data_IF_944640368415
#
_entry.id   IF_944640368415
#
_cell.length_a   1.000
_cell.length_b   1.000
_cell.length_c   1.000
_cell.angle_alpha   90.00
_cell.angle_beta   90.00
_cell.angle_gamma   90.00
#
_symmetry.space_group_name_H-M   'P 1'
#
loop_
_entity.id
_entity.type
_entity.pdbx_description
1 polymer ?
#
# COMPACT_ATOMS: atom_id res chain seq x y z
N UNK A 1 -14.20 18.80 7.81
CA UNK A 1 -14.07 17.70 6.40
C UNK A 1 -13.99 16.08 6.88
N UNK A 2 -14.52 15.66 7.54
CA UNK A 2 -14.11 14.07 7.86
C UNK A 2 -13.68 13.49 6.97
N UNK A 3 -12.28 12.79 7.28
CA UNK A 3 -11.05 12.00 6.74
C UNK A 3 -11.29 10.96 6.43
N UNK A 4 -11.64 10.72 5.07
CA UNK A 4 -11.58 8.98 4.84
C UNK A 4 -10.21 8.51 4.60
N UNK A 5 -9.84 7.88 5.78
CA UNK A 5 -8.55 7.35 5.51
C UNK A 5 -8.43 6.57 4.46
N UNK A 6 -8.23 6.78 3.33
CA UNK A 6 -7.50 5.67 2.05
C UNK A 6 -7.16 4.41 3.02
N UNK A 7 -7.33 3.23 2.59
CA UNK A 7 -7.02 1.84 2.60
C UNK A 7 -5.75 1.42 1.81
N UNK A 8 -6.38 1.21 0.63
CA UNK A 8 -5.87 0.91 -0.76
C UNK A 8 -6.32 1.16 -2.62
N UNK A 9 -5.37 1.47 -3.21
CA UNK A 9 -6.07 1.44 -4.97
C UNK A 9 -5.89 0.31 -5.27
N UNK A 10 -7.09 -0.44 -5.79
CA UNK A 10 -6.29 -1.75 -6.92
C UNK A 10 -6.83 -1.50 -8.06
N UNK A 11 -6.00 -1.97 -9.18
CA UNK A 11 -6.67 -1.76 -10.45
C UNK A 11 -6.74 -3.04 -11.22
N UNK A 12 -7.60 -2.90 -12.09
CA UNK A 12 -7.84 -4.23 -13.21
C UNK A 12 -6.85 -5.13 -13.89
N UNK A 13 -6.22 -4.88 -13.43
CA UNK A 13 -4.76 -5.53 -14.05
C UNK A 13 -4.89 -6.94 -15.41
N UNK A 14 -3.66 -7.38 -15.80
CA UNK A 14 -3.64 -8.10 -16.70
C UNK A 14 -3.71 -9.58 -16.56
N UNK A 15 -4.59 -9.92 -15.65
CA UNK A 15 -4.27 -11.23 -15.34
C UNK A 15 -5.43 -12.14 -15.96
N UNK A 16 -5.12 -13.25 -16.51
CA UNK A 16 -6.22 -13.96 -17.87
C UNK A 16 -7.21 -13.98 -17.02
N UNK A 17 -7.50 -14.70 -15.95
CA UNK A 17 -8.92 -15.30 -15.36
C UNK A 17 -9.79 -15.17 -14.40
N UNK A 18 -9.66 -12.98 -14.22
CA UNK A 18 -10.06 -12.49 -14.15
C UNK A 18 -11.26 -11.48 -14.56
N UNK A 19 -11.12 -11.54 -16.06
CA UNK A 19 -11.44 -10.53 -16.83
C UNK A 19 -12.37 -11.16 -17.60
N UNK A 20 -13.78 -10.44 -18.14
CA UNK A 20 -14.31 -10.87 -19.23
C UNK A 20 -13.98 -10.12 -20.30
N UNK A 21 -12.91 -11.35 -21.38
CA UNK A 21 -12.72 -10.87 -22.69
C UNK A 21 -13.06 -11.38 -23.92
N UNK A 22 -14.13 -12.06 -23.63
CA UNK A 22 -15.26 -12.65 -24.95
C UNK A 22 -15.39 -11.68 -25.65
N UNK A 23 -15.11 -11.46 -27.18
CA UNK A 23 -15.50 -10.57 -27.58
C UNK A 23 -15.24 -8.93 -27.45
N UNK A 24 -14.36 -8.71 -26.17
CA UNK A 24 -14.29 -7.56 -25.86
C UNK A 24 -13.07 -6.98 -26.42
N UNK A 25 -13.24 -5.28 -26.71
CA UNK A 25 -11.77 -4.41 -27.06
C UNK A 25 -11.08 -3.96 -26.15
N UNK A 26 -10.16 -4.18 -25.42
CA UNK A 26 -9.66 -3.94 -24.10
C UNK A 26 -7.77 -3.67 -24.25
N UNK A 27 -8.12 -2.13 -24.16
CA UNK A 27 -6.38 -1.58 -24.15
C UNK A 27 -5.97 -0.81 -22.12
N UNK A 28 -5.03 -1.49 -22.01
CA UNK A 28 -3.88 -0.79 -21.17
C UNK A 28 -3.73 0.09 -21.39
N UNK A 29 -3.86 1.63 -20.71
CA UNK A 29 -2.59 2.34 -20.83
C UNK A 29 -1.43 2.88 -19.99
N UNK A 30 -0.81 3.54 -20.29
CA UNK A 30 0.67 3.87 -19.50
C UNK A 30 0.01 3.92 -18.06
N UNK A 31 -0.51 4.69 -17.12
CA UNK A 31 -1.11 4.91 -16.09
C UNK A 31 -1.87 3.53 -15.41
N UNK A 32 -1.68 2.86 -15.75
CA UNK A 32 -2.87 1.33 -15.65
C UNK A 32 -4.07 1.69 -15.85
N UNK A 33 -4.67 2.76 -16.55
CA UNK A 33 -6.51 2.50 -16.46
C UNK A 33 -6.48 1.70 -18.05
N UNK A 34 -7.82 1.27 -18.05
CA UNK A 34 -8.12 0.51 -18.68
C UNK A 34 -9.20 0.62 -19.07
N UNK A 35 -9.14 0.65 -20.68
CA UNK A 35 -10.59 1.06 -21.89
C UNK A 35 -11.20 -0.29 -22.28
N UNK A 36 -12.13 -0.49 -21.92
CA UNK A 36 -13.07 -1.59 -21.91
C UNK A 36 -14.10 -1.34 -22.90
N UNK A 37 -14.35 -2.13 -24.04
CA UNK A 37 -15.53 -1.82 -24.93
C UNK A 37 -15.77 -3.31 -25.24
N UNK A 38 -17.02 -3.80 -25.13
CA UNK A 38 -17.98 -4.82 -25.55
C UNK A 38 -19.82 -4.49 -25.40
N UNK A 39 -20.26 -4.47 -26.89
CA UNK A 39 -21.30 -3.65 -27.31
C UNK A 39 -22.48 -5.10 -27.39
N UNK A 40 -21.67 -6.46 -26.89
CA UNK A 40 -22.78 -7.69 -27.25
C UNK A 40 -22.56 -8.20 -25.62
N UNK A 41 -21.66 -8.14 -24.51
CA UNK A 41 -21.58 -8.29 -23.17
C UNK A 41 -23.50 -8.45 -22.88
N UNK A 42 -23.97 -9.65 -22.28
CA UNK A 42 -24.66 -9.70 -21.62
C UNK A 42 -24.85 -8.99 -20.57
N UNK A 43 -26.19 -8.34 -19.88
CA UNK A 43 -25.93 -7.98 -18.27
C UNK A 43 -25.90 -9.29 -17.34
N UNK A 44 -25.90 -8.47 -16.28
CA UNK A 44 -25.36 -9.57 -15.01
C UNK A 44 -23.86 -10.04 -15.04
N UNK A 45 -23.03 -10.14 -16.31
CA UNK A 45 -21.60 -10.59 -16.25
C UNK A 45 -20.85 -9.96 -15.73
N UNK A 46 -19.89 -10.59 -14.72
CA UNK A 46 -18.61 -10.19 -14.19
C UNK A 46 -17.98 -9.18 -15.11
N UNK A 47 -17.47 -7.76 -15.02
CA UNK A 47 -16.24 -7.54 -15.90
C UNK A 47 -14.57 -7.76 -15.60
N UNK A 48 -14.89 -7.42 -14.27
CA UNK A 48 -13.44 -7.64 -13.36
C UNK A 48 -13.84 -8.37 -11.91
N UNK A 49 -12.94 -9.38 -11.50
CA UNK A 49 -13.16 -10.09 -10.21
C UNK A 49 -11.41 -9.79 -9.17
N UNK A 50 -12.03 -8.99 -8.23
CA UNK A 50 -10.64 -8.80 -7.06
C UNK A 50 -10.73 -9.68 -6.58
N UNK A 51 -9.81 -10.28 -5.75
CA UNK A 51 -9.69 -11.48 -4.94
C UNK A 51 -8.38 -11.13 -3.69
N UNK A 52 -8.52 -11.40 -2.37
CA UNK A 52 -8.43 -11.18 -1.20
C UNK A 52 -7.21 -11.83 -1.03
N UNK A 53 -7.42 -13.36 -0.93
CA UNK A 53 -6.80 -14.40 -1.30
C UNK A 53 -6.71 -15.19 -2.91
N UNK A 54 -5.52 -16.03 -3.25
CA UNK A 54 -4.71 -16.40 -4.02
C UNK A 54 -4.49 -17.45 -4.31
N UNK A 55 -5.15 -18.34 -5.37
CA UNK A 55 -5.03 -19.78 -5.57
C UNK A 55 -3.58 -19.73 -6.74
N UNK A 56 -2.52 -19.92 -6.31
CA UNK A 56 -1.72 -19.23 -7.91
C UNK A 56 -1.71 -20.83 -8.29
N UNK A 57 -1.60 -21.84 -7.68
CA UNK A 57 -1.13 -23.62 -8.58
C UNK A 57 -2.94 -23.87 -9.29
N UNK A 58 -4.02 -23.26 -8.83
CA UNK A 58 -5.21 -23.85 -9.71
C UNK A 58 -5.61 -22.27 -10.15
N UNK A 59 -5.64 -21.39 -9.86
CA UNK A 59 -6.33 -19.84 -10.82
C UNK A 59 -5.20 -19.47 -11.33
N UNK A 60 -3.85 -19.59 -11.20
CA UNK A 60 -2.79 -18.34 -11.31
C UNK A 60 -3.28 -17.12 -10.98
N UNK A 61 -4.24 -17.07 -9.70
CA UNK A 61 -4.60 -15.78 -9.10
C UNK A 61 -3.45 -15.31 -7.87
N UNK A 62 -3.16 -14.11 -8.49
CA UNK A 62 -2.18 -13.35 -6.68
C UNK A 62 -3.30 -12.89 -6.09
N UNK A 63 -3.39 -12.24 -5.05
CA UNK A 63 -4.21 -12.08 -4.39
C UNK A 63 -3.86 -10.17 -4.61
N UNK A 64 -4.63 -9.77 -4.90
CA UNK A 64 -5.66 -7.54 -5.72
C UNK A 64 -6.08 -6.91 -4.22
N UNK A 65 -6.49 -7.24 -3.16
CA UNK A 65 -7.43 -7.02 -2.70
C UNK A 65 -6.39 -7.34 -1.13
N UNK A 66 -6.74 -5.88 -0.27
CA UNK A 66 -5.83 -5.84 0.99
C UNK A 66 -7.00 -7.31 2.49
N UNK A 67 -5.71 -7.34 3.20
CA UNK A 67 -7.02 -7.79 4.30
C UNK A 67 -7.75 -6.66 5.20
N UNK A 68 -9.25 -7.15 5.47
CA UNK A 68 -9.94 -6.10 6.07
C UNK A 68 -10.11 -6.58 7.69
N UNK A 69 -10.35 -6.01 8.46
CA UNK A 69 -10.34 -6.31 9.95
C UNK A 69 -11.89 -6.65 10.02
N UNK A 70 -11.99 -7.81 10.40
CA UNK A 70 -13.56 -7.93 10.97
C UNK A 70 -14.51 -6.96 11.89
N UNK A 71 -15.44 -6.67 11.98
CA UNK A 71 -16.56 -5.75 12.56
C UNK A 71 -16.11 -4.70 12.12
N UNK A 72 -15.18 -4.03 11.04
CA UNK A 72 -14.92 -2.77 10.55
C UNK A 72 -15.74 -2.62 9.45
N UNK A 73 -16.24 -1.15 9.30
CA UNK A 73 -16.58 -0.43 8.05
C UNK A 73 -15.81 0.05 7.30
N UNK A 74 -16.13 -0.71 6.05
CA UNK A 74 -15.42 0.00 4.67
C UNK A 74 -16.33 0.68 3.13
N UNK A 75 -15.50 1.86 2.70
CA UNK A 75 -16.22 1.98 1.59
C UNK A 75 -15.11 1.40 0.06
N UNK A 76 -15.83 0.91 -0.64
CA UNK A 76 -15.26 0.30 -1.94
C UNK A 76 -15.47 1.67 -2.98
N UNK A 77 -14.67 2.39 -3.54
CA UNK A 77 -15.47 3.24 -4.66
C UNK A 77 -14.55 2.92 -6.07
N UNK A 78 -15.30 2.70 -7.05
CA UNK A 78 -14.23 2.45 -8.30
C UNK A 78 -14.13 3.81 -9.30
N UNK A 79 -13.39 4.31 -9.36
CA UNK A 79 -13.07 5.46 -10.24
C UNK A 79 -13.24 5.03 -11.47
N UNK A 80 -13.70 5.56 -12.23
CA UNK A 80 -14.45 4.90 -13.36
C UNK A 80 -15.17 6.05 -14.43
N UNK A 81 -15.39 5.64 -15.86
CA UNK A 81 -16.15 6.49 -16.60
C UNK A 81 -17.01 5.67 -17.34
N UNK A 82 -18.48 5.59 -17.67
CA UNK A 82 -19.20 4.26 -17.60
C UNK A 82 -20.16 4.77 -19.12
N UNK A 83 -20.01 3.87 -20.02
CA UNK A 83 -21.13 4.31 -20.88
C UNK A 83 -22.20 2.98 -21.19
N UNK A 84 -23.20 3.25 -21.28
CA UNK A 84 -24.21 4.28 -20.48
C UNK A 84 -24.29 4.33 -19.25
N UNK A 85 -23.98 5.90 -18.61
CA UNK A 85 -23.83 5.96 -17.09
C UNK A 85 -25.03 5.04 -16.37
N UNK A 86 -24.15 4.82 -14.92
CA UNK A 86 -25.10 3.96 -13.63
C UNK A 86 -25.14 2.46 -14.47
N UNK A 87 -24.96 1.85 -15.57
CA UNK A 87 -25.06 0.46 -16.23
C UNK A 87 -24.23 -0.13 -15.68
N UNK A 88 -23.16 0.00 -14.25
CA UNK A 88 -22.86 -1.11 -13.46
C UNK A 88 -22.84 -1.36 -12.46
N UNK A 89 -22.51 -2.76 -11.17
CA UNK A 89 -22.95 -2.49 -10.15
C UNK A 89 -22.00 -3.23 -9.33
N UNK A 90 -21.28 -2.58 -8.21
CA UNK A 90 -19.80 -3.46 -7.30
C UNK A 90 -20.80 -4.57 -6.71
N UNK A 91 -20.21 -5.53 -6.62
CA UNK A 91 -20.27 -6.52 -5.30
C UNK A 91 -19.44 -6.85 -4.72
N UNK A 92 -19.31 -6.97 -3.10
CA UNK A 92 -18.47 -8.00 -2.34
C UNK A 92 -19.34 -8.81 -1.59
N UNK A 93 -18.29 -10.08 -1.89
CA UNK A 93 -18.96 -11.71 -1.64
C UNK A 93 -17.82 -11.84 -0.50
N UNK A 94 -18.00 -12.35 0.71
CA UNK A 94 -17.35 -13.13 1.82
C UNK A 94 -17.57 -14.46 1.95
N UNK A 95 -16.22 -15.11 2.39
CA UNK A 95 -16.51 -16.34 2.24
C UNK A 95 -15.50 -16.44 3.34
N UNK A 96 -16.11 -18.04 4.38
CA UNK A 96 -15.52 -18.96 5.28
C UNK A 96 -14.17 -19.83 4.56
N UNK A 97 -13.74 -20.03 5.47
CA UNK A 97 -12.77 -20.71 5.27
C UNK A 97 -12.76 -22.33 4.58
N UNK A 98 -14.20 -22.76 3.86
CA UNK A 98 -14.94 -24.01 3.89
C UNK A 98 -14.68 -23.39 1.93
N UNK A 99 -14.57 -21.96 1.77
CA UNK A 99 -15.04 -21.18 0.75
C UNK A 99 -16.90 -20.87 0.24
N UNK A 100 -17.38 -21.16 1.55
CA UNK A 100 -18.81 -20.89 1.26
C UNK A 100 -19.00 -19.13 1.50
N UNK A 101 -20.01 -18.46 0.65
CA UNK A 101 -20.22 -17.23 1.13
C UNK A 101 -21.17 -17.36 1.89
N UNK A 102 -20.79 -16.84 3.24
CA UNK A 102 -21.14 -15.79 4.15
C UNK A 102 -21.69 -14.76 4.43
N UNK A 103 -21.58 -13.67 3.66
CA UNK A 103 -22.09 -12.66 3.37
C UNK A 103 -21.92 -11.60 2.31
N UNK A 104 -22.77 -11.01 1.60
CA UNK A 104 -22.89 -10.39 0.38
C UNK A 104 -23.02 -9.48 0.69
N UNK A 105 -22.74 -8.14 -0.32
CA UNK A 105 -23.25 -6.58 -0.31
C UNK A 105 -22.93 -6.17 -2.02
N UNK A 106 -24.24 -5.21 -2.35
CA UNK A 106 -23.85 -5.22 -3.94
C UNK A 106 -24.39 -3.10 -3.64
N UNK A 107 -24.29 -2.76 -4.86
CA UNK A 107 -24.91 -1.52 -4.98
C UNK A 107 -24.46 -0.92 -6.24
N UNK A 108 -25.63 -0.36 -6.57
CA UNK A 108 -25.37 0.03 -8.39
C UNK A 108 -24.52 1.50 -8.23
N UNK A 109 -24.00 1.31 -9.53
CA UNK A 109 -23.12 2.79 -9.33
C UNK A 109 -21.35 2.54 -9.21
N UNK A 110 -20.56 3.34 -8.55
CA UNK A 110 -19.04 3.63 -8.37
C UNK A 110 -19.01 3.17 -7.30
N UNK A 111 -20.06 3.12 -5.93
CA UNK A 111 -19.75 3.11 -4.70
C UNK A 111 -20.50 1.96 -3.61
N UNK A 112 -19.63 0.95 -2.87
CA UNK A 112 -20.29 0.05 -2.16
C UNK A 112 -19.62 0.05 -1.08
N UNK A 113 -20.28 0.78 0.28
CA UNK A 113 -20.21 0.25 1.81
C UNK A 113 -20.51 -1.04 1.62
N UNK A 114 -19.87 -1.45 3.05
CA UNK A 114 -19.80 -2.83 3.66
C UNK A 114 -19.34 -3.05 4.70
N UNK A 115 -19.44 -3.43 5.98
CA UNK A 115 -18.95 -3.97 6.94
C UNK A 115 -18.64 -5.54 7.04
N UNK A 116 -17.12 -5.61 7.33
CA UNK A 116 -16.46 -6.93 7.48
C UNK A 116 -17.12 -7.94 8.55
N UNK A 117 -17.55 -9.05 7.71
CA UNK A 117 -17.82 -9.95 8.81
C UNK A 117 -16.89 -10.82 9.94
N UNK A 118 -17.01 -11.32 11.32
CA UNK A 118 -16.35 -11.85 12.16
C UNK A 118 -15.55 -12.92 11.51
N UNK A 119 -16.19 -13.87 10.77
CA UNK A 119 -15.68 -15.08 10.57
C UNK A 119 -14.93 -15.48 8.77
N UNK A 120 -14.44 -13.92 8.12
CA UNK A 120 -13.81 -14.20 6.94
C UNK A 120 -12.62 -14.83 7.11
N UNK A 121 -12.45 -15.17 6.11
CA UNK A 121 -11.02 -15.86 5.53
C UNK A 121 -11.02 -15.15 4.41
N UNK A 122 -11.84 -15.37 3.30
CA UNK A 122 -11.19 -13.93 2.04
C UNK A 122 -12.82 -13.33 1.38
N UNK A 123 -12.07 -12.39 0.60
CA UNK A 123 -13.28 -12.19 0.52
C UNK A 123 -13.22 -11.27 -1.57
N UNK A 124 -14.32 -11.06 -1.99
CA UNK A 124 -13.99 -10.73 -3.94
C UNK A 124 -14.75 -9.26 -3.68
N UNK A 125 -14.07 -8.81 -4.51
CA UNK A 125 -14.62 -7.63 -5.33
C UNK A 125 -14.57 -7.62 -6.67
N UNK A 126 -16.13 -7.27 -6.94
CA UNK A 126 -16.59 -7.73 -8.82
C UNK A 126 -17.40 -6.55 -8.89
N UNK A 127 -16.83 -6.27 -10.65
CA UNK A 127 -17.59 -5.25 -10.95
C UNK A 127 -18.45 -5.69 -11.99
N UNK A 128 -19.58 -5.57 -11.97
CA UNK A 128 -20.73 -6.36 -12.80
C UNK A 128 -20.95 -5.27 -13.69
N UNK A 129 -21.33 -5.82 -14.92
CA UNK A 129 -21.72 -5.29 -16.28
C UNK A 129 -23.18 -5.26 -16.03
N UNK A 130 -24.17 -4.08 -16.12
CA UNK A 130 -25.96 -4.20 -16.07
C UNK A 130 -25.93 -3.71 -17.78
N UNK A 131 -25.54 -3.41 -18.51
CA UNK A 131 -25.63 -2.87 -20.18
C UNK A 131 -24.54 -1.86 -20.34
N UNK A 132 -23.63 -1.80 -19.54
CA UNK A 132 -22.30 -1.01 -20.13
C UNK A 132 -21.87 -1.57 -21.26
N UNK A 133 -21.28 -0.82 -22.22
CA UNK A 133 -20.57 -0.96 -23.33
C UNK A 133 -19.32 -0.58 -23.76
N UNK A 134 -19.06 0.55 -22.82
CA UNK A 134 -17.97 1.32 -23.04
C UNK A 134 -17.44 1.58 -21.32
N UNK A 135 -16.30 1.13 -21.17
CA UNK A 135 -16.04 1.66 -19.83
C UNK A 135 -14.63 2.10 -19.58
N UNK A 136 -14.21 3.10 -19.64
CA UNK A 136 -13.03 3.92 -18.52
C UNK A 136 -12.47 3.83 -17.50
N UNK A 137 -12.35 2.35 -16.76
CA UNK A 137 -11.93 1.85 -15.24
C UNK A 137 -10.43 2.34 -15.18
N UNK A 138 -10.37 3.32 -13.91
CA UNK A 138 -8.92 4.15 -13.79
C UNK A 138 -8.62 2.79 -11.89
N UNK A 139 -9.42 2.77 -11.65
CA UNK A 139 -9.24 1.83 -10.23
C UNK A 139 -9.95 1.58 -9.39
N UNK A 140 -9.89 0.78 -8.21
CA UNK A 140 -10.72 0.91 -7.32
C UNK A 140 -10.64 1.40 -5.70
N UNK A 141 -10.22 2.06 -5.09
CA UNK A 141 -10.54 2.22 -4.24
C UNK A 141 -10.72 1.76 -3.19
N UNK A 142 -10.60 1.23 -1.85
CA UNK A 142 -10.69 1.15 -0.31
C UNK A 142 -10.59 1.77 0.78
N UNK A 143 -11.48 2.21 1.49
CA UNK A 143 -11.12 3.33 2.69
C UNK A 143 -11.84 2.99 3.68
N UNK A 144 -11.05 3.22 4.86
CA UNK A 144 -12.22 2.95 6.26
C UNK A 144 -13.53 3.97 6.71
N UNK A 145 -14.19 3.23 7.55
CA UNK A 145 -15.48 3.87 7.42
C UNK A 145 -15.82 4.58 8.96
N UNK A 146 -14.95 3.12 9.96
CA UNK A 146 -15.99 2.95 10.85
C UNK A 146 -14.17 3.71 12.25
N UNK A 147 -14.92 4.18 13.29
CA UNK A 147 -14.22 4.10 14.78
C UNK A 147 -12.44 4.96 14.48
N UNK A 148 -12.07 5.75 14.49
CA UNK A 148 -10.42 6.29 14.69
C UNK A 148 -9.43 5.32 14.97
N UNK A 149 -9.38 4.26 14.45
CA UNK A 149 -8.18 3.86 13.87
C UNK A 149 -7.52 4.75 12.75
N UNK A 150 -7.31 6.31 13.85
CA UNK A 150 -6.24 7.10 13.25
C UNK A 150 -5.42 6.44 12.32
N UNK A 151 -5.37 6.48 11.15
CA UNK A 151 -3.89 5.47 10.16
C UNK A 151 -3.28 6.75 10.40
N UNK A 152 -2.81 6.64 11.69
CA UNK A 152 -2.11 7.67 12.32
C UNK A 152 -0.84 8.01 11.57
N UNK A 153 -0.57 8.67 10.73
CA UNK A 153 0.32 9.23 10.10
C UNK A 153 1.48 9.31 10.68
N UNK A 154 2.30 7.87 10.56
CA UNK A 154 3.39 7.69 11.73
C UNK A 154 4.06 9.15 11.92
N UNK A 155 3.79 9.83 13.17
CA UNK A 155 4.21 11.05 13.47
C UNK A 155 6.27 10.77 14.17
N UNK A 156 6.86 12.13 14.43
CA UNK A 156 8.07 11.66 15.56
C UNK A 156 8.34 11.20 16.22
N UNK A 157 8.92 9.84 16.45
CA UNK A 157 8.64 9.31 17.87
C UNK A 157 10.14 9.22 18.49
N UNK A 158 9.33 9.80 19.83
CA UNK A 158 10.16 10.28 21.15
C UNK A 158 11.26 11.31 20.36
N UNK A 159 10.75 12.42 20.15
CA UNK A 159 11.76 13.34 19.46
C UNK A 159 13.20 14.26 20.70
N UNK A 160 14.05 14.12 20.39
CA UNK A 160 15.19 14.28 21.06
C UNK A 160 15.88 15.79 20.49
N UNK A 161 16.33 16.83 21.25
CA UNK A 161 16.54 18.04 20.64
C UNK A 161 18.00 17.95 20.21
N UNK A 162 18.46 18.44 19.08
CA UNK A 162 19.50 18.67 19.03
C UNK A 162 20.61 17.20 17.90
N UNK A 163 19.42 16.16 18.19
CA UNK A 163 19.98 14.85 17.52
C UNK A 163 19.21 14.49 16.54
N UNK A 164 20.17 14.15 15.27
CA UNK A 164 19.65 13.97 13.91
C UNK A 164 18.43 13.11 13.88
N UNK A 165 17.49 12.92 12.72
CA UNK A 165 16.10 12.36 12.27
C UNK A 165 16.36 11.57 11.56
N UNK A 166 16.44 10.31 11.23
CA UNK A 166 16.15 8.91 10.73
C UNK A 166 14.78 9.06 10.39
N UNK A 167 14.56 9.09 9.56
CA UNK A 167 13.82 9.11 7.82
C UNK A 167 13.63 7.25 7.64
N UNK A 168 12.79 6.93 7.59
CA UNK A 168 12.55 5.19 7.59
C UNK A 168 11.44 5.24 6.33
N UNK A 169 11.96 5.38 4.94
CA UNK A 169 11.21 5.17 3.85
C UNK A 169 10.51 3.47 3.70
N UNK A 170 9.47 3.75 3.88
CA UNK A 170 8.55 1.99 3.86
C UNK A 170 7.64 2.24 2.90
N UNK A 171 7.61 1.42 1.63
CA UNK A 171 6.90 0.87 0.95
C UNK A 171 6.01 -0.19 1.13
N UNK A 172 4.29 0.02 0.60
CA UNK A 172 3.39 -0.90 0.87
C UNK A 172 3.62 -1.80 -0.33
N UNK A 173 2.80 -3.06 0.20
CA UNK A 173 2.36 -3.94 -0.88
C UNK A 173 1.15 -3.70 -1.47
N UNK A 174 1.26 -4.26 -3.22
CA UNK A 174 -0.12 -4.50 -3.69
C UNK A 174 -1.42 -5.00 -2.86
N UNK A 175 -1.15 -5.55 -2.12
CA UNK A 175 -1.83 -6.59 -0.90
C UNK A 175 -2.10 -5.91 0.35
N UNK A 176 -1.32 -4.72 0.57
CA UNK A 176 -1.39 -4.17 2.05
C UNK A 176 -0.89 -2.67 2.09
N UNK A 177 -1.90 -1.54 2.31
CA UNK A 177 -1.16 -0.26 2.80
C UNK A 177 -1.70 0.27 3.60
N UNK A 178 -2.28 -0.55 4.56
CA UNK A 178 -2.42 -0.33 6.67
C UNK A 178 -0.99 0.09 7.05
N UNK A 179 -0.58 0.78 8.22
CA UNK A 179 0.29 0.35 8.82
C UNK A 179 -0.23 0.22 10.27
N UNK A 180 0.10 -1.14 10.79
CA UNK A 180 0.01 -1.05 12.09
C UNK A 180 0.89 -0.38 13.01
N UNK A 181 0.02 1.16 12.78
CA UNK A 181 1.55 1.81 13.94
C UNK A 181 2.04 1.11 15.53
N UNK A 182 0.76 1.03 15.90
CA UNK A 182 0.78 -0.02 17.25
C UNK A 182 2.35 -0.76 17.47
N UNK A 183 2.27 -1.75 15.83
CA UNK A 183 3.32 -2.43 16.18
C UNK A 183 4.76 -2.12 15.80
N UNK A 184 4.90 -0.59 15.25
CA UNK A 184 5.98 0.13 15.29
C UNK A 184 6.48 0.79 16.37
N UNK A 185 5.38 1.26 17.28
CA UNK A 185 5.32 1.94 18.58
C UNK A 185 5.48 1.21 19.80
N UNK A 186 5.11 -0.22 19.58
CA UNK A 186 5.20 -1.44 20.82
C UNK A 186 6.86 -1.66 20.59
N UNK A 187 8.08 -1.59 19.47
CA UNK A 187 9.07 -1.80 19.40
C UNK A 187 9.60 -1.12 20.35
N UNK A 188 10.97 -1.63 21.27
CA UNK A 188 11.34 -0.40 22.42
C UNK A 188 12.39 0.63 21.66
N UNK A 189 12.03 1.51 21.37
CA UNK A 189 12.24 2.75 21.33
C UNK A 189 13.26 3.20 20.33
N UNK A 190 13.85 3.21 18.96
CA UNK A 190 14.04 4.17 18.51
C UNK A 190 13.91 6.02 18.27
N UNK A 191 15.03 6.83 19.24
CA UNK A 191 14.47 7.78 19.41
C UNK A 191 14.69 8.59 17.82
N UNK A 192 13.91 9.68 17.56
CA UNK A 192 14.18 10.38 16.39
C UNK A 192 13.44 9.96 15.22
N UNK A 193 12.84 8.66 15.24
CA UNK A 193 12.33 8.04 14.54
C UNK A 193 11.34 8.85 13.76
N UNK A 194 10.92 8.45 11.72
CA UNK A 194 10.30 9.06 11.39
C UNK A 194 9.71 7.72 10.21
N UNK A 195 8.68 7.06 10.74
CA UNK A 195 8.07 6.27 9.11
C UNK A 195 7.68 7.31 8.14
N UNK A 196 8.22 7.27 6.96
CA UNK A 196 7.68 7.68 5.55
C UNK A 196 7.09 6.63 4.92
N UNK A 197 5.36 6.52 5.22
CA UNK A 197 5.36 5.32 3.99
C UNK A 197 4.29 5.83 2.98
N UNK A 198 5.21 5.09 1.36
CA UNK A 198 4.51 5.46 0.12
C UNK A 198 4.04 3.91 -0.19
N UNK A 199 2.81 4.34 -0.62
CA UNK A 199 1.65 3.98 -1.30
C UNK A 199 2.67 3.40 -2.20
N UNK A 200 2.53 2.10 -2.48
CA UNK A 200 2.95 1.10 -3.75
C UNK A 200 2.17 2.02 -5.34
N UNK A 201 0.65 2.54 -5.37
CA UNK A 201 0.34 3.22 -6.07
C UNK A 201 0.65 4.33 -6.32
N UNK A 202 1.07 5.33 -5.46
CA UNK A 202 2.05 6.49 -5.74
C UNK A 202 3.17 6.42 -6.15
N UNK A 203 3.57 5.46 -6.37
CA UNK A 203 5.22 5.50 -6.57
C UNK A 203 5.48 6.58 -7.90
N UNK A 204 4.67 7.26 -8.72
CA UNK A 204 5.09 8.50 -9.85
C UNK A 204 4.88 9.56 -8.95
N UNK A 205 4.77 9.63 -7.51
CA UNK A 205 4.09 11.19 -6.75
C UNK A 205 4.86 10.89 -5.38
N UNK A 206 5.76 9.40 -5.34
CA UNK A 206 6.15 9.41 -3.99
C UNK A 206 7.26 10.51 -3.44
N UNK A 207 7.86 11.00 -4.98
CA UNK A 207 9.15 12.18 -3.84
C UNK A 207 8.18 13.25 -3.82
N UNK A 208 7.01 14.04 -3.98
CA UNK A 208 6.39 14.68 -3.51
C UNK A 208 5.66 14.53 -2.18
N UNK A 209 4.47 13.48 -2.03
CA UNK A 209 4.71 12.66 -1.03
C UNK A 209 5.60 12.85 0.22
N UNK A 210 6.67 12.29 0.18
CA UNK A 210 7.92 12.25 0.67
C UNK A 210 8.31 13.41 1.32
N UNK A 211 7.92 14.57 0.56
CA UNK A 211 8.95 15.60 0.63
C UNK A 211 7.67 16.33 1.55
N UNK A 212 6.73 16.34 1.48
CA UNK A 212 5.15 17.02 1.93
C UNK A 212 5.54 16.35 3.42
N UNK A 213 5.48 14.95 4.04
CA UNK A 213 5.97 14.16 5.33
C UNK A 213 6.95 14.45 5.59
N UNK A 214 7.92 15.06 5.01
CA UNK A 214 9.21 15.67 6.20
C UNK A 214 9.18 16.66 6.23
N UNK A 215 8.49 17.60 5.47
CA UNK A 215 8.62 19.28 5.80
C UNK A 215 7.39 18.98 7.20
N UNK A 216 6.37 18.47 7.00
CA UNK A 216 5.37 18.47 7.99
C UNK A 216 5.94 18.11 9.64
N UNK A 217 6.77 17.19 9.24
CA UNK A 217 7.11 16.38 10.86
C UNK A 217 8.19 17.28 11.11
N UNK A 218 9.21 17.93 9.95
CA UNK A 218 10.27 18.80 10.44
C UNK A 218 10.68 19.68 9.81
N UNK A 219 10.09 20.93 10.45
CA UNK A 219 10.23 22.43 9.72
C UNK A 219 11.40 22.93 8.96
N UNK A 220 12.21 22.62 10.21
CA UNK A 220 13.57 23.24 10.72
C UNK A 220 14.85 22.91 9.70
N UNK A 221 14.87 21.80 9.16
CA UNK A 221 15.67 20.76 7.84
C UNK A 221 16.50 20.36 8.69
N UNK A 222 16.59 19.73 10.01
CA UNK A 222 18.07 19.43 10.99
C UNK A 222 18.88 18.28 10.23
N UNK A 223 19.76 17.38 10.75
CA UNK A 223 20.35 16.31 10.46
C UNK A 223 19.55 14.99 10.23
N UNK A 224 19.01 14.83 8.42
CA UNK A 224 17.97 14.27 8.74
C UNK A 224 19.09 13.09 7.78
N UNK A 225 18.61 11.53 8.66
CA UNK A 225 19.60 10.48 7.67
C UNK A 225 17.98 9.58 7.17
N UNK A 226 17.54 9.67 5.95
CA UNK A 226 17.03 8.56 4.96
C UNK A 226 17.46 7.06 4.91
N UNK A 227 16.23 6.25 5.25
CA UNK A 227 16.90 5.06 5.39
C UNK A 227 15.80 4.27 4.02
N UNK A 228 16.24 3.70 3.05
CA UNK A 228 15.42 3.08 2.26
C UNK A 228 15.67 1.72 2.42
N UNK A 229 14.15 1.07 1.99
CA UNK A 229 13.88 -0.44 2.32
C UNK A 229 13.60 -1.43 1.03
N UNK A 230 13.40 -0.61 0.16
CA UNK A 230 13.27 -1.38 -1.44
C UNK A 230 13.73 -0.17 -2.34
N UNK A 231 13.70 -0.85 -3.36
CA UNK A 231 14.47 -0.30 -4.90
C UNK A 231 14.12 0.83 -4.91
N UNK A 232 12.55 1.18 -4.86
CA UNK A 232 11.71 2.24 -5.49
C UNK A 232 11.63 3.58 -4.44
N UNK A 233 12.24 2.72 -2.96
CA UNK A 233 12.38 4.09 -1.90
C UNK A 233 13.98 4.14 -1.88
N UNK A 234 14.56 3.08 -2.07
CA UNK A 234 16.17 3.86 -2.75
C UNK A 234 16.79 4.88 -4.09
N UNK A 235 16.03 4.69 -4.23
CA UNK A 235 15.70 5.36 -5.54
C UNK A 235 15.09 6.61 -5.08
N UNK A 236 14.60 7.12 -3.97
CA UNK A 236 13.60 7.95 -3.60
C UNK A 236 14.67 8.95 -2.86
N UNK A 237 15.64 7.97 -2.04
CA UNK A 237 16.33 8.45 -1.21
C UNK A 237 17.64 9.24 -1.64
N UNK A 238 17.97 8.83 -3.33
CA UNK A 238 19.07 9.92 -4.04
C UNK A 238 18.42 11.05 -4.48
N UNK A 239 17.08 11.03 -4.74
CA UNK A 239 16.00 12.44 -5.17
C UNK A 239 16.09 12.88 -4.06
N UNK A 240 16.18 12.63 -2.83
CA UNK A 240 15.33 13.40 -1.95
C UNK A 240 16.94 14.33 -1.17
N UNK A 241 18.25 13.40 -1.13
CA UNK A 241 19.83 14.14 -0.85
C UNK A 241 20.24 15.01 -2.33
N UNK A 242 19.60 14.96 -3.52
CA UNK A 242 19.63 16.10 -4.42
C UNK A 242 18.91 17.38 -4.43
N UNK A 243 17.25 16.90 -3.27
CA UNK A 243 16.71 18.42 -3.24
C UNK A 243 17.08 18.70 -1.96
N UNK A 244 17.89 17.89 -0.99
CA UNK A 244 18.60 18.29 0.35
C UNK A 244 19.88 17.98 0.25
N UNK A 245 20.65 18.55 -0.14
CA UNK A 245 22.55 17.72 -0.10
C UNK A 245 23.06 17.86 1.36
N UNK A 246 22.42 18.29 2.16
CA UNK A 246 23.03 18.22 3.61
C UNK A 246 22.73 17.06 4.36
N UNK A 247 21.27 15.85 4.00
CA UNK A 247 20.83 14.64 4.32
C UNK A 247 21.78 13.66 3.62
N UNK A 248 22.01 12.42 4.79
CA UNK A 248 22.51 11.66 5.17
C UNK A 248 21.36 10.32 4.09
N UNK A 249 21.78 9.38 3.20
CA UNK A 249 21.24 8.09 2.39
C UNK A 249 22.05 7.03 3.39
N UNK A 250 21.07 5.92 3.78
CA UNK A 250 21.05 5.00 4.15
C UNK A 250 20.63 3.94 3.14
N UNK A 251 20.73 2.14 2.71
CA UNK A 251 20.22 1.41 1.61
C UNK A 251 20.32 0.50 2.73
N UNK A 252 19.07 -0.77 2.89
CA UNK A 252 19.40 -1.63 3.59
C UNK A 252 19.90 -2.96 2.67
N UNK A 253 20.84 -3.73 3.45
CA UNK A 253 21.58 -4.89 3.20
C UNK A 253 21.04 -6.15 3.20
N UNK A 254 20.91 -7.23 1.95
CA UNK A 254 19.80 -8.37 2.18
C UNK A 254 19.92 -9.55 3.48
N UNK A 255 21.05 -9.30 3.61
CA UNK A 255 21.10 -10.55 4.68
C UNK A 255 20.79 -10.82 6.13
N UNK A 256 19.96 -9.43 6.63
CA UNK A 256 19.37 -10.00 7.99
C UNK A 256 17.94 -8.96 7.99
N UNK A 257 17.20 -9.52 8.02
CA UNK A 257 15.73 -9.09 7.70
C UNK A 257 15.02 -10.14 8.79
N UNK A 258 14.93 -10.17 10.17
CA UNK A 258 13.84 -11.05 10.86
C UNK A 258 12.93 -11.11 9.69
N UNK A 259 12.48 -12.52 9.89
CA UNK A 259 10.96 -12.52 8.96
C UNK A 259 9.93 -12.27 10.02
N UNK A 260 9.59 -11.30 10.12
CA UNK A 260 8.97 -11.17 11.64
C UNK A 260 7.14 -10.59 10.57
N UNK A 261 6.48 -11.90 11.06
CA UNK A 261 4.95 -11.85 9.96
C UNK A 261 3.97 -10.21 10.35
N UNK A 262 4.74 -9.56 10.93
CA UNK A 262 4.31 -8.25 10.58
C UNK A 262 4.76 -7.34 9.47
N UNK A 263 5.73 -7.44 9.23
CA UNK A 263 6.51 -7.13 7.81
C UNK A 263 6.08 -7.00 6.57
N UNK A 264 5.28 -8.43 6.77
CA UNK A 264 4.86 -8.91 5.27
C UNK A 264 4.26 -8.02 4.79
N UNK A 265 3.44 -6.88 5.16
CA UNK A 265 2.65 -6.00 4.92
C UNK A 265 3.52 -4.75 3.72
N UNK A 266 4.89 -4.85 3.71
CA UNK A 266 5.99 -3.83 3.08
C UNK A 266 6.55 -4.37 1.91
N UNK A 267 6.72 -3.95 0.76
CA UNK A 267 7.38 -4.66 -0.33
C UNK A 267 9.80 -3.67 0.19
N UNK A 268 10.06 -4.53 0.52
CA UNK A 268 11.30 -5.11 0.12
C UNK A 268 11.85 -5.70 -0.32
N UNK A 269 12.77 -5.03 -1.30
CA UNK A 269 13.34 -5.66 -2.38
C UNK A 269 14.97 -5.52 -2.60
N UNK A 270 15.23 -6.63 -3.73
CA UNK A 270 16.99 -6.22 -3.48
C UNK A 270 17.41 -6.01 -5.13
N UNK A 271 18.73 -5.62 -5.51
CA UNK A 271 18.86 -5.47 -6.32
C UNK A 271 20.77 -5.11 -6.31
N UNK A 272 21.35 -5.91 -6.45
CA UNK A 272 22.94 -5.66 -6.41
C UNK A 272 23.21 -4.63 -7.32
N UNK A 273 24.55 -4.40 -7.67
CA UNK A 273 25.45 -4.08 -8.62
C UNK A 273 25.00 -2.35 -9.28
N UNK A 274 25.76 -1.58 -8.02
CA UNK A 274 26.48 -0.61 -8.42
C UNK A 274 27.29 0.89 -6.96
N UNK A 275 28.47 0.36 -7.33
CA UNK A 275 28.85 1.50 -6.92
C UNK A 275 29.07 2.16 -5.16
N UNK A 276 30.00 1.88 -4.60
CA UNK A 276 29.93 2.49 -3.57
C UNK A 276 32.17 2.75 -2.92
N UNK A 277 32.51 4.14 -3.56
CA UNK A 277 33.59 4.71 -2.55
C UNK A 277 32.97 4.72 -2.18
N UNK A 278 33.33 4.66 -0.44
CA UNK A 278 32.93 5.70 1.15
C UNK A 278 31.98 4.92 1.96
N UNK A 279 31.34 3.75 1.53
CA UNK A 279 30.21 3.41 2.79
C UNK A 279 30.86 1.89 3.22
N UNK A 280 30.72 1.62 4.32
CA UNK A 280 30.51 0.84 5.33
C UNK A 280 29.45 -0.21 5.42
N UNK A 281 29.54 -2.10 5.38
CA UNK A 281 28.68 -2.29 4.90
C UNK A 281 28.65 -2.98 6.59
N UNK A 282 27.54 -2.36 6.89
CA UNK A 282 27.33 -3.13 8.77
C UNK A 282 25.59 -4.39 8.74
N UNK A 283 25.45 -4.76 9.81
CA UNK A 283 24.17 -5.87 9.60
C UNK A 283 23.39 -4.87 10.68
N UNK A 284 21.74 -5.29 10.99
CA UNK A 284 21.04 -4.26 11.18
C UNK A 284 21.49 -3.73 12.90
N UNK A 285 21.82 -5.19 13.34
CA UNK A 285 22.16 -5.16 14.91
C UNK A 285 23.14 -4.38 15.47
N UNK A 286 24.42 -4.52 14.43
CA UNK A 286 25.21 -3.39 14.39
C UNK A 286 24.81 -1.98 14.08
N UNK A 287 24.01 -1.80 13.38
CA UNK A 287 23.54 -0.27 12.94
C UNK A 287 22.92 -0.03 14.40
N UNK A 288 21.89 -1.23 14.95
CA UNK A 288 21.44 -0.05 16.05
C UNK A 288 22.39 -0.38 17.40
N UNK A 289 23.35 -0.72 17.49
CA UNK A 289 24.30 -1.20 18.18
C UNK A 289 25.32 0.07 17.63
N UNK A 290 25.51 0.29 16.57
CA UNK A 290 26.45 1.53 16.62
C UNK A 290 25.86 2.84 16.33
N UNK A 291 24.86 2.87 16.06
CA UNK A 291 23.89 3.62 16.29
C UNK A 291 23.63 4.26 17.93
N UNK A 292 23.53 3.37 18.84
CA UNK A 292 23.44 3.50 20.52
C UNK A 292 25.24 3.90 20.84
N UNK A 293 26.09 3.51 20.14
CA UNK A 293 27.47 3.64 20.75
C UNK A 293 27.74 5.14 19.63
N UNK A 294 27.70 5.41 18.54
CA UNK A 294 27.62 6.83 17.81
C UNK A 294 26.88 7.84 18.28
N UNK A 295 25.68 7.69 18.79
CA UNK A 295 24.70 8.77 19.58
C UNK A 295 24.97 8.78 21.14
N UNK A 296 26.13 8.42 21.78
CA UNK A 296 26.42 8.77 22.61
C UNK A 296 25.63 8.83 24.16
N UNK A 297 25.16 7.47 24.21
CA UNK A 297 23.84 7.14 25.34
C UNK A 297 24.77 6.63 26.35
N UNK A 298 25.19 7.14 27.24
CA UNK A 298 25.63 6.46 28.33
C UNK A 298 25.05 5.70 29.13
N UNK A 299 26.17 4.67 29.76
CA UNK A 299 25.38 3.67 29.99
C UNK A 299 24.50 4.23 32.02
N UNK A 300 23.53 4.09 31.91
CA UNK A 300 23.11 4.45 33.73
C UNK A 300 23.71 3.14 34.19
N UNK A 301 24.52 3.70 35.41
CA UNK A 301 25.01 2.72 36.33
C UNK A 301 23.93 2.08 37.14
#
# INVERSE_FOLDING_TARGET
>A
MEGEDLLNYVYWGNQPNNNYRYGSAMTVRADQSVQFVNRLMAPGKTLVKWHSAGNYQAQRVVPQLPELLSKQAYQFKAVMKVKPAARVMLRASFYDAQGDVIKEFQAHGDQLTVTCPLEVVSYTVELINLGCWELDFKRLEISDQGTEQNIMLPTLSNPILGQPVSVLLLETRRTSSGIDYNALAKQRFVPNLLPVVIPWQDRNDALDLAKARINQAIPDYGRVNLIGTSPATNALVHQLIDWQPTWHGFTLAPDELPINPRIERYQISYRGDAFWQSAVRLPIMMILQELRDRLGVAQPK
#
